data_IF_525400325692
#
_entry.id   IF_525400325692
#
_cell.length_a   1.000
_cell.length_b   1.000
_cell.length_c   1.000
_cell.angle_alpha   90.00
_cell.angle_beta   90.00
_cell.angle_gamma   90.00
#
_symmetry.space_group_name_H-M   'P 1'
#
loop_
_entity.id
_entity.type
_entity.pdbx_description
1 polymer ?
#
# COMPACT_ATOMS: atom_id res chain seq x y z
N UNK A 1 17.11 -10.56 24.66
CA UNK A 1 17.12 -10.01 22.67
C UNK A 1 18.91 -10.08 22.90
N UNK A 2 18.83 -11.31 21.65
CA UNK A 2 20.20 -11.61 21.14
C UNK A 2 20.75 -10.55 21.16
N UNK A 3 22.36 -10.13 20.79
CA UNK A 3 23.08 -9.47 20.71
C UNK A 3 23.24 -9.06 18.66
N UNK A 4 22.82 -7.83 18.70
CA UNK A 4 22.81 -7.48 17.14
C UNK A 4 23.58 -8.52 16.60
N UNK A 5 25.15 -8.21 16.88
CA UNK A 5 26.53 -8.49 16.70
C UNK A 5 26.50 -10.22 16.84
N UNK A 6 25.94 -10.65 17.60
CA UNK A 6 25.73 -12.43 17.31
C UNK A 6 24.95 -12.85 16.38
N UNK A 7 23.50 -12.18 16.19
CA UNK A 7 22.98 -12.08 14.80
C UNK A 7 24.22 -12.46 13.60
N UNK A 8 24.51 -11.16 13.72
CA UNK A 8 25.16 -10.97 12.35
C UNK A 8 26.60 -12.00 12.14
N UNK A 9 27.14 -12.11 13.27
CA UNK A 9 28.29 -13.50 13.34
C UNK A 9 27.76 -14.79 12.67
N UNK A 10 26.64 -15.54 13.14
CA UNK A 10 25.97 -16.46 13.06
C UNK A 10 25.00 -16.58 11.08
N UNK A 11 24.53 -14.93 10.94
CA UNK A 11 24.35 -14.59 9.73
C UNK A 11 25.61 -14.69 8.36
N UNK A 12 26.80 -14.57 8.97
CA UNK A 12 27.55 -14.50 7.87
C UNK A 12 28.51 -16.14 7.80
N UNK A 13 28.12 -17.14 8.70
CA UNK A 13 28.52 -18.16 9.09
C UNK A 13 27.69 -19.07 8.22
N UNK A 14 26.73 -18.14 7.68
CA UNK A 14 25.25 -19.43 7.24
C UNK A 14 26.01 -19.06 5.06
N UNK A 15 26.01 -20.07 4.47
CA UNK A 15 26.07 -20.21 2.97
C UNK A 15 24.87 -18.93 2.40
N UNK A 16 24.75 -18.79 0.87
CA UNK A 16 24.05 -18.28 0.24
C UNK A 16 22.13 -18.79 0.19
N UNK A 17 22.03 -19.86 0.08
CA UNK A 17 20.70 -20.56 0.17
C UNK A 17 19.99 -20.51 1.57
N UNK A 18 21.21 -21.13 2.71
CA UNK A 18 20.37 -20.78 4.34
C UNK A 18 20.20 -19.49 4.47
N UNK A 19 20.79 -18.35 3.95
CA UNK A 19 20.35 -17.09 4.01
C UNK A 19 19.15 -16.58 3.55
N UNK A 20 19.02 -17.47 1.77
CA UNK A 20 17.81 -17.30 1.34
C UNK A 20 16.89 -17.12 1.62
N UNK A 21 16.91 -18.53 2.78
CA UNK A 21 15.53 -19.67 3.02
C UNK A 21 15.41 -18.93 4.25
N UNK A 22 16.03 -18.14 5.15
CA UNK A 22 15.89 -17.66 6.48
C UNK A 22 15.51 -16.35 6.07
N UNK A 23 15.70 -15.51 5.06
CA UNK A 23 14.68 -14.38 4.43
C UNK A 23 13.39 -14.65 3.86
N UNK A 24 13.23 -15.83 3.50
CA UNK A 24 11.87 -16.48 2.80
C UNK A 24 11.00 -16.45 3.98
N UNK A 25 11.92 -17.34 5.22
CA UNK A 25 11.00 -17.87 6.29
C UNK A 25 10.99 -16.35 7.39
N UNK A 26 11.71 -15.36 7.52
CA UNK A 26 11.15 -14.03 8.17
C UNK A 26 10.04 -13.62 7.47
N UNK A 27 9.79 -13.52 6.38
CA UNK A 27 9.03 -12.93 5.44
C UNK A 27 7.54 -13.78 5.70
N UNK A 28 8.02 -15.27 5.46
CA UNK A 28 6.27 -15.38 5.95
C UNK A 28 5.87 -15.27 7.47
N UNK A 29 7.03 -15.27 7.99
CA UNK A 29 6.33 -15.37 9.84
C UNK A 29 6.00 -13.94 9.85
N UNK A 30 6.45 -12.68 9.05
CA UNK A 30 6.14 -11.27 9.30
C UNK A 30 4.87 -11.30 8.60
N UNK A 31 4.02 -11.92 7.61
CA UNK A 31 2.63 -11.91 6.65
C UNK A 31 1.83 -12.88 7.59
N UNK A 32 2.35 -13.61 8.45
CA UNK A 32 1.34 -14.73 9.14
C UNK A 32 1.77 -13.89 10.61
N UNK A 33 2.17 -13.32 10.87
CA UNK A 33 1.85 -12.12 12.39
C UNK A 33 1.17 -11.16 11.58
N UNK A 34 1.21 -10.64 11.02
CA UNK A 34 0.37 -9.40 10.53
C UNK A 34 -1.50 -10.09 10.02
N UNK A 35 -1.52 -11.41 9.50
CA UNK A 35 -2.71 -12.10 9.44
C UNK A 35 -3.32 -12.28 10.96
N UNK A 36 -2.46 -12.76 11.67
CA UNK A 36 -3.09 -12.96 13.20
C UNK A 36 -3.25 -11.56 14.13
N UNK A 37 -2.37 -10.51 13.68
CA UNK A 37 -2.27 -9.44 15.00
C UNK A 37 -3.19 -8.40 14.42
N UNK A 38 -3.51 -7.36 15.28
CA UNK A 38 -4.85 -6.49 15.35
C UNK A 38 -6.04 -7.01 15.45
N UNK A 39 -7.18 -6.25 15.10
CA UNK A 39 -8.56 -6.04 14.90
C UNK A 39 -8.87 -5.31 13.57
N UNK A 40 -8.44 -6.19 12.58
CA UNK A 40 -8.49 -5.64 11.05
C UNK A 40 -9.65 -5.36 10.76
N UNK A 41 -10.94 -5.32 11.34
CA UNK A 41 -12.61 -4.93 11.07
C UNK A 41 -12.21 -3.55 11.80
N UNK A 42 -11.66 -3.27 12.86
CA UNK A 42 -11.64 -2.06 13.70
C UNK A 42 -10.30 -1.01 12.94
N UNK A 43 -9.84 -1.60 12.15
CA UNK A 43 -8.74 -1.01 11.67
C UNK A 43 -9.67 -0.60 10.49
N UNK A 44 -9.89 -1.26 9.74
CA UNK A 44 -10.93 -0.79 8.76
C UNK A 44 -11.68 0.13 9.20
N UNK A 45 -12.68 0.03 9.89
CA UNK A 45 -13.72 0.85 10.30
C UNK A 45 -12.45 2.38 10.68
N UNK A 46 -11.71 2.29 11.42
CA UNK A 46 -11.13 3.76 11.88
C UNK A 46 -10.74 4.45 10.36
N UNK A 47 -10.32 3.38 9.52
CA UNK A 47 -9.10 3.65 8.50
C UNK A 47 -10.22 4.52 7.44
N UNK A 48 -11.87 4.19 8.05
CA UNK A 48 -12.83 4.97 6.84
C UNK A 48 -13.41 6.32 7.44
N UNK A 49 -13.24 6.70 8.40
CA UNK A 49 -13.09 7.62 9.43
C UNK A 49 -12.06 8.76 8.82
N UNK A 50 -11.20 8.52 8.96
CA UNK A 50 -10.05 9.43 8.37
C UNK A 50 -9.18 9.06 7.55
N UNK A 51 -9.18 7.92 6.65
CA UNK A 51 -8.67 7.64 5.24
C UNK A 51 -8.73 8.69 4.54
N UNK A 52 -9.59 9.51 4.16
CA UNK A 52 -10.30 10.12 3.00
C UNK A 52 -9.60 11.97 3.29
N UNK A 53 -8.98 12.37 2.24
CA UNK A 53 -9.34 13.71 2.04
C UNK A 53 -10.28 14.44 2.21
N UNK A 54 -9.74 15.78 2.14
CA UNK A 54 -11.46 16.67 1.53
C UNK A 54 -11.48 16.65 0.41
N UNK A 55 -10.48 16.43 -0.74
CA UNK A 55 -11.16 16.37 -2.14
C UNK A 55 -11.25 14.95 -2.69
N UNK A 56 -11.65 14.12 -1.33
CA UNK A 56 -12.40 12.90 -1.27
C UNK A 56 -11.80 11.04 -1.44
N UNK A 57 -10.71 11.79 -1.61
CA UNK A 57 -9.59 10.56 -2.25
C UNK A 57 -8.86 10.15 -1.42
N UNK A 58 -8.21 9.18 -1.17
CA UNK A 58 -7.53 8.37 -0.30
C UNK A 58 -6.48 9.33 -0.03
N UNK A 59 -5.80 9.13 1.59
CA UNK A 59 -4.79 9.79 2.08
C UNK A 59 -3.37 9.36 1.81
N UNK A 60 -1.92 9.48 2.03
CA UNK A 60 -1.28 8.71 2.24
C UNK A 60 -0.77 7.54 3.23
N UNK A 61 -0.60 6.05 2.57
CA UNK A 61 -0.72 5.03 2.80
C UNK A 61 0.05 5.36 4.84
N UNK A 62 -0.41 4.52 6.09
CA UNK A 62 0.08 4.55 7.50
C UNK A 62 0.55 3.42 7.50
N UNK A 63 1.25 3.23 8.71
CA UNK A 63 1.48 1.66 9.56
C UNK A 63 0.60 2.03 10.72
N UNK A 64 -0.02 0.84 10.81
CA UNK A 64 -1.30 0.80 12.09
C UNK A 64 -0.80 -1.08 12.71
N UNK A 65 -0.02 -0.96 13.61
CA UNK A 65 0.54 -2.13 14.01
C UNK A 65 1.36 -3.11 12.76
N UNK A 66 1.31 -3.86 12.92
CA UNK A 66 2.22 -4.50 11.72
C UNK A 66 1.62 -4.93 9.91
N UNK A 67 0.34 -3.81 9.88
CA UNK A 67 -0.13 -3.44 8.98
C UNK A 67 -0.40 -2.49 8.35
N UNK A 68 -0.09 -2.06 7.04
CA UNK A 68 0.09 -0.59 6.13
C UNK A 68 -1.60 -0.52 5.67
N UNK A 69 -2.25 0.48 6.00
CA UNK A 69 -3.19 1.19 5.56
C UNK A 69 -2.99 1.58 4.74
N UNK A 70 -4.19 1.29 3.39
CA UNK A 70 -4.01 1.81 2.06
C UNK A 70 -5.39 2.13 1.80
N UNK A 71 -5.82 3.50 1.89
CA UNK A 71 -6.94 3.80 1.35
C UNK A 71 -6.71 4.17 -0.49
N UNK A 72 -7.61 3.70 -0.59
CA UNK A 72 -7.87 4.06 -2.32
C UNK A 72 -9.37 4.38 -2.75
N UNK A 73 -9.76 5.22 -3.24
CA UNK A 73 -10.95 5.72 -4.21
C UNK A 73 -11.05 6.73 -5.69
N UNK A 74 -12.45 6.51 -6.02
CA UNK A 74 -12.77 7.19 -7.18
C UNK A 74 -13.75 8.07 -6.71
N UNK A 75 -13.95 9.52 -7.79
CA UNK A 75 -14.96 9.98 -7.66
C UNK A 75 -14.87 10.53 -9.03
N UNK A 76 -16.50 9.85 -9.32
CA UNK A 76 -16.76 10.04 -10.93
C UNK A 76 -17.83 11.40 -10.78
N UNK A 77 -17.64 11.84 -11.94
CA UNK A 77 -18.62 13.32 -12.45
C UNK A 77 -19.41 13.37 -13.69
N UNK A 78 -18.60 11.97 -14.19
CA UNK A 78 -19.73 11.56 -15.43
C UNK A 78 -19.06 10.34 -15.75
N UNK A 79 -19.85 9.75 -16.53
CA UNK A 79 -19.58 8.56 -17.55
C UNK A 79 -18.13 8.62 -17.71
N UNK A 80 -17.72 9.71 -18.41
CA UNK A 80 -16.36 9.94 -18.86
C UNK A 80 -15.26 10.74 -18.10
N UNK A 81 -15.35 10.98 -17.26
CA UNK A 81 -14.88 11.69 -16.34
C UNK A 81 -14.73 11.41 -14.53
N UNK A 82 -13.32 10.82 -14.22
CA UNK A 82 -13.45 11.01 -12.86
C UNK A 82 -12.07 11.00 -12.41
N UNK A 83 -12.06 11.10 -10.84
CA UNK A 83 -10.88 11.25 -10.23
C UNK A 83 -10.41 10.09 -9.42
N UNK A 84 -9.32 9.55 -9.40
CA UNK A 84 -8.91 8.83 -8.88
C UNK A 84 -7.64 8.77 -7.78
N UNK A 85 -7.30 7.66 -6.73
CA UNK A 85 -5.99 7.51 -6.04
C UNK A 85 -6.05 6.08 -5.85
N UNK A 86 -5.12 5.62 -6.34
CA UNK A 86 -5.54 3.76 -5.79
C UNK A 86 -3.75 3.36 -5.34
N UNK A 87 -3.85 2.24 -4.59
CA UNK A 87 -2.24 1.63 -4.32
C UNK A 87 -1.96 0.67 -5.01
N UNK A 88 -0.61 0.47 -5.22
CA UNK A 88 -0.13 -0.78 -6.29
C UNK A 88 0.77 -1.02 -5.11
N UNK A 89 1.15 -2.62 -5.01
CA UNK A 89 2.18 -2.78 -4.42
C UNK A 89 2.84 -3.87 -4.36
N UNK A 90 4.09 -3.13 -5.05
CA UNK A 90 5.01 -4.44 -5.96
C UNK A 90 4.90 -4.07 -7.83
N UNK A 91 4.57 -3.14 -7.68
CA UNK A 91 4.29 -3.41 -9.44
C UNK A 91 2.75 -3.72 -9.36
N UNK A 92 2.42 -4.70 -9.16
CA UNK A 92 1.11 -4.52 -9.24
C UNK A 92 -0.59 -3.92 -8.43
N UNK A 93 -1.71 -3.77 -8.68
CA UNK A 93 -2.65 -3.10 -7.94
C UNK A 93 -3.01 -3.76 -6.81
N UNK A 94 -2.92 -3.18 -5.72
CA UNK A 94 -3.16 -3.56 -4.51
C UNK A 94 -4.33 -4.53 -4.26
N UNK A 95 -5.15 -4.95 -5.20
CA UNK A 95 -6.86 -6.11 -5.72
C UNK A 95 -5.95 -7.03 -6.38
N UNK A 96 -4.88 -6.89 -7.00
CA UNK A 96 -4.15 -8.22 -7.30
C UNK A 96 -3.02 -8.70 -6.79
N UNK A 97 -2.39 -8.08 -5.55
CA UNK A 97 -1.22 -8.38 -4.86
C UNK A 97 -1.98 -9.76 -3.76
N UNK A 98 -0.71 -10.51 -4.00
CA UNK A 98 -0.45 -11.89 -3.41
C UNK A 98 -0.52 -11.46 -1.71
N UNK A 99 -0.25 -9.79 -1.13
CA UNK A 99 -0.16 -9.73 -0.15
C UNK A 99 -1.28 -9.24 0.38
N UNK A 100 -2.39 -8.88 -0.21
CA UNK A 100 -3.35 -8.52 0.30
C UNK A 100 -4.15 -9.68 1.75
N UNK A 101 -4.03 -8.74 2.72
CA UNK A 101 -4.47 -9.26 3.53
C UNK A 101 -6.30 -9.07 3.93
N UNK A 102 -6.47 -7.58 3.57
CA UNK A 102 -7.86 -7.32 3.11
C UNK A 102 -8.00 -6.38 2.98
N UNK A 103 -9.53 -6.53 2.16
CA UNK A 103 -10.11 -4.82 1.67
C UNK A 103 -11.50 -4.82 1.96
N UNK A 104 -12.21 -4.08 2.11
CA UNK A 104 -13.01 -3.34 2.35
C UNK A 104 -13.38 -2.13 1.26
N UNK A 105 -14.96 -2.33 0.53
CA UNK A 105 -15.13 -0.90 -0.35
C UNK A 105 -16.77 -1.03 -0.03
N UNK A 106 -17.09 0.52 0.62
CA UNK A 106 -18.17 1.34 0.19
C UNK A 106 -18.24 2.43 -1.01
N UNK A 107 -19.67 2.65 -0.88
CA UNK A 107 -19.90 3.63 -1.83
C UNK A 107 -19.76 4.83 -1.49
N UNK A 108 -19.04 5.61 -2.08
CA UNK A 108 -18.79 7.53 -1.97
C UNK A 108 -20.15 8.03 -1.09
N UNK A 109 -20.10 8.36 0.38
CA UNK A 109 -20.90 9.53 0.37
C UNK A 109 -21.59 10.56 -0.21
N UNK A 110 -22.26 10.91 -0.35
CA UNK A 110 -22.81 12.33 -0.68
C UNK A 110 -23.35 12.03 -2.59
N UNK A 111 -23.10 13.24 -3.12
CA UNK A 111 -24.16 13.33 -4.20
C UNK A 111 -23.37 12.66 -5.48
N UNK A 112 -21.46 12.36 -5.28
CA UNK A 112 -21.34 12.31 -6.20
C UNK A 112 -20.87 10.85 -6.45
N UNK A 113 -21.01 9.93 -7.36
CA UNK A 113 -20.82 8.64 -7.75
C UNK A 113 -19.47 8.16 -7.66
N UNK A 114 -19.10 6.81 -7.47
CA UNK A 114 -17.90 6.38 -6.96
C UNK A 114 -18.07 5.88 -5.76
N UNK A 115 -16.84 5.17 -5.56
CA UNK A 115 -16.62 4.57 -4.22
C UNK A 115 -15.34 5.17 -3.47
N UNK A 116 -15.00 4.79 -2.09
CA UNK A 116 -13.86 4.30 -1.26
C UNK A 116 -13.43 2.93 -0.90
N UNK A 117 -12.23 2.19 -0.41
CA UNK A 117 -11.87 1.58 -0.26
C UNK A 117 -10.82 1.32 0.68
N UNK A 118 -11.11 0.88 1.53
CA UNK A 118 -9.02 0.60 2.41
C UNK A 118 -8.88 -0.36 2.40
N UNK A 119 -7.75 -1.03 1.96
CA UNK A 119 -6.66 -2.47 1.59
C UNK A 119 -5.67 -2.34 2.97
N UNK A 120 -5.48 -3.50 3.92
CA UNK A 120 -4.63 -3.85 4.52
C UNK A 120 -3.91 -4.57 3.55
N UNK A 121 -2.19 -4.09 3.81
CA UNK A 121 -1.14 -4.98 3.59
C UNK A 121 0.03 -5.42 4.50
N UNK A 122 0.88 -6.21 4.66
CA UNK A 122 1.80 -6.19 5.81
C UNK A 122 2.83 -5.68 5.79
N UNK A 123 3.33 -5.22 7.33
CA UNK A 123 4.73 -4.82 7.30
C UNK A 123 5.86 -5.80 6.94
N UNK A 124 6.07 -5.47 5.76
CA UNK A 124 7.13 -6.45 5.33
C UNK A 124 8.48 -5.92 4.59
N UNK A 125 9.39 -5.47 5.22
CA UNK A 125 10.97 -5.30 4.52
C UNK A 125 10.76 -5.47 3.12
N UNK A 126 11.10 -4.36 2.79
CA UNK A 126 11.55 -4.51 0.84
C UNK A 126 10.34 -4.13 -0.18
N UNK A 127 9.04 -4.29 0.79
CA UNK A 127 7.71 -3.95 0.13
C UNK A 127 7.17 -2.81 -0.38
N UNK A 128 7.57 -2.54 -1.93
CA UNK A 128 7.61 -1.18 -2.43
C UNK A 128 5.88 -0.85 -2.53
N UNK A 129 5.43 0.05 -2.07
CA UNK A 129 3.80 0.58 -1.98
C UNK A 129 4.03 1.89 -3.32
N UNK A 130 3.49 2.42 -4.12
CA UNK A 130 2.72 3.12 -4.60
C UNK A 130 1.53 4.14 -4.85
N UNK A 131 1.39 5.54 -4.12
CA UNK A 131 0.43 6.22 -4.60
C UNK A 131 0.13 6.43 -5.61
N UNK A 132 -0.88 6.12 -6.08
CA UNK A 132 -0.96 6.46 -7.90
C UNK A 132 -2.23 7.49 -7.64
N UNK A 133 -2.07 8.79 -8.26
CA UNK A 133 -2.90 9.60 -8.42
C UNK A 133 -3.13 9.78 -9.88
N UNK A 134 -4.72 9.74 -10.29
CA UNK A 134 -5.17 10.01 -11.56
C UNK A 134 -6.27 9.89 -11.64
N UNK A 135 -6.46 10.82 -13.25
CA UNK A 135 -8.11 11.33 -13.83
C UNK A 135 -7.92 10.84 -15.06
N UNK A 136 -9.21 10.31 -15.15
CA UNK A 136 -10.17 10.07 -16.62
C UNK A 136 -11.21 11.65 -17.11
N UNK A 137 -10.52 11.64 -18.16
CA UNK A 137 -11.50 12.52 -19.28
C UNK A 137 -11.83 11.96 -20.57
N UNK A 138 -12.51 12.69 -21.23
CA UNK A 138 -13.23 12.02 -22.98
C UNK A 138 -11.96 12.23 -23.59
N UNK A 139 -11.57 10.73 -23.80
CA UNK A 139 -10.15 10.64 -24.48
C UNK A 139 -8.68 9.97 -24.08
N UNK A 140 -9.10 9.10 -22.40
CA UNK A 140 -8.38 8.04 -21.90
C UNK A 140 -8.26 8.54 -20.47
N UNK A 141 -7.69 7.95 -19.73
CA UNK A 141 -7.20 7.54 -18.41
C UNK A 141 -5.60 7.83 -17.75
N UNK A 142 -5.29 9.19 -17.05
CA UNK A 142 -4.26 9.33 -17.07
C UNK A 142 -3.43 9.29 -15.66
N UNK A 143 -2.46 8.67 -15.54
CA UNK A 143 -1.55 8.77 -13.99
C UNK A 143 -1.13 10.40 -14.08
N UNK A 144 -1.49 10.85 -12.93
CA UNK A 144 -1.10 12.59 -12.97
C UNK A 144 0.08 12.83 -11.97
N UNK A 145 0.23 11.71 -11.23
CA UNK A 145 1.30 11.63 -9.67
C UNK A 145 1.36 10.32 -9.57
N UNK A 146 2.58 10.28 -8.88
CA UNK A 146 2.85 9.22 -7.72
C UNK A 146 3.32 9.52 -6.38
N UNK A 147 3.38 9.00 -5.39
CA UNK A 147 4.44 9.34 -4.66
C UNK A 147 4.24 7.48 -3.83
N UNK A 148 5.75 7.32 -4.32
CA UNK A 148 6.36 5.84 -3.44
C UNK A 148 6.82 5.77 -2.40
N UNK A 149 6.53 4.78 -1.45
CA UNK A 149 7.27 4.41 -0.18
C UNK A 149 7.97 2.88 -0.51
N UNK A 150 8.79 2.47 0.09
CA UNK A 150 9.19 1.12 0.77
C UNK A 150 9.24 0.90 2.57
N UNK A 151 9.43 -0.32 3.00
CA UNK A 151 9.40 -0.75 4.20
C UNK A 151 10.72 -1.25 4.24
N UNK A 152 11.24 -0.16 5.12
CA UNK A 152 12.47 -0.06 5.75
C UNK A 152 12.94 -0.24 7.35
N UNK A 153 13.17 -1.57 7.80
CA UNK A 153 13.14 -1.79 9.36
C UNK A 153 11.75 -1.61 10.11
N UNK A 154 11.07 -1.88 9.08
CA UNK A 154 9.28 -2.02 9.63
C UNK A 154 8.72 -0.80 9.51
N UNK A 155 9.34 0.94 8.96
CA UNK A 155 8.75 1.41 8.98
C UNK A 155 8.46 1.70 7.66
N UNK A 156 7.91 2.49 6.65
CA UNK A 156 7.00 2.98 5.77
C UNK A 156 7.87 4.68 5.37
N UNK A 157 8.96 4.32 4.59
CA UNK A 157 9.75 5.28 4.25
C UNK A 157 9.33 6.04 3.03
N UNK A 158 9.02 6.88 2.68
CA UNK A 158 8.84 7.59 1.43
C UNK A 158 10.28 7.87 0.72
N UNK A 159 10.14 7.55 -0.41
CA UNK A 159 11.70 7.36 -1.42
C UNK A 159 11.32 8.08 -2.49
N UNK A 160 9.89 8.73 -3.32
CA UNK A 160 9.85 8.92 -4.56
C UNK A 160 9.01 9.95 -4.96
N UNK A 161 8.37 10.91 -5.31
CA UNK A 161 7.35 11.77 -5.49
C UNK A 161 7.73 12.21 -6.90
N UNK A 162 6.77 11.88 -7.91
CA UNK A 162 7.02 12.58 -9.36
C UNK A 162 5.07 13.12 -10.47
N UNK A 163 5.67 13.73 -10.58
CA UNK A 163 4.52 14.39 -11.41
C UNK A 163 4.49 13.78 -12.57
N UNK A 164 3.60 12.82 -13.26
CA UNK A 164 3.46 12.11 -14.52
C UNK A 164 2.66 13.15 -15.40
N UNK A 165 3.66 13.58 -16.32
CA UNK A 165 3.48 14.79 -17.54
C UNK A 165 3.24 13.44 -18.45
N UNK A 166 2.24 13.96 -19.34
CA UNK A 166 1.50 13.35 -20.55
C UNK A 166 3.25 12.96 -21.79
N UNK A 167 4.01 14.11 -21.93
CA UNK A 167 5.56 13.90 -22.18
C UNK A 167 6.32 12.78 -21.59
N UNK A 168 6.15 12.47 -20.40
CA UNK A 168 7.22 11.56 -19.81
C UNK A 168 6.63 9.91 -19.99
N UNK A 169 5.59 9.63 -20.99
CA UNK A 169 4.63 8.23 -20.92
C UNK A 169 5.79 7.61 -22.22
N UNK A 170 6.78 7.74 -22.09
CA UNK A 170 7.19 6.64 -23.77
C UNK A 170 7.85 5.27 -23.71
#
# INVERSE_FOLDING_TARGET
MDNPEEIIERLRAMDAGELHNLAEAIRQVQIERAITSGDHEAIIARAFEIGFGRDGLGVLPWLEGDVIVCPGAIITKSRTSHRCRFISVDDVWVWDSGLLLREDKRSSPGVDDGFRAVALVPVVDGTEIDVVSGRARTGGHSVEHVVSYEVRGGDLVEVSQRDVSSRNMR
#
